data_IF_402812781145
#
_entry.id   IF_402812781145
#
_cell.length_a   1.000
_cell.length_b   1.000
_cell.length_c   1.000
_cell.angle_alpha   90.00
_cell.angle_beta   90.00
_cell.angle_gamma   90.00
#
_symmetry.space_group_name_H-M   'P 1'
#
loop_
_entity.id
_entity.type
_entity.pdbx_description
1 polymer ?
#
# COMPACT_ATOMS: atom_id res chain seq x y z
N UNK A 1 18.38 -8.19 -20.33
CA UNK A 1 17.31 -8.40 -18.73
C UNK A 1 16.24 -9.15 -18.88
N UNK A 2 16.98 -9.97 -17.23
CA UNK A 2 16.52 -11.11 -16.87
C UNK A 2 14.64 -11.19 -16.36
N UNK A 3 13.42 -12.36 -16.82
CA UNK A 3 12.60 -11.95 -16.74
C UNK A 3 11.91 -11.33 -15.40
N UNK A 4 12.55 -11.89 -14.22
CA UNK A 4 12.40 -11.13 -13.27
C UNK A 4 12.47 -9.72 -13.09
N UNK A 5 13.63 -9.27 -13.43
CA UNK A 5 13.61 -7.96 -13.09
C UNK A 5 12.87 -6.68 -14.39
N UNK A 6 12.67 -7.49 -15.52
CA UNK A 6 11.46 -7.02 -16.24
C UNK A 6 10.36 -7.06 -15.61
N UNK A 7 9.78 -7.77 -15.18
CA UNK A 7 8.16 -8.03 -13.89
C UNK A 7 8.38 -7.42 -12.99
N UNK A 8 9.74 -6.96 -12.69
CA UNK A 8 9.42 -5.78 -11.04
C UNK A 8 9.51 -4.72 -11.78
N UNK A 9 10.34 -4.25 -12.82
CA UNK A 9 10.39 -3.06 -13.41
C UNK A 9 9.41 -2.41 -13.68
N UNK A 10 7.93 -3.51 -14.70
CA UNK A 10 7.05 -3.02 -15.17
C UNK A 10 5.91 -3.39 -13.58
N UNK A 11 5.92 -4.08 -12.74
CA UNK A 11 5.39 -3.36 -11.56
C UNK A 11 5.77 -2.48 -11.16
N UNK A 12 6.48 -1.67 -11.17
CA UNK A 12 7.34 -0.46 -10.43
C UNK A 12 6.40 0.47 -11.47
N UNK A 13 6.36 0.41 -12.56
CA UNK A 13 5.97 1.54 -13.65
C UNK A 13 4.68 1.61 -13.67
N UNK A 14 3.50 0.21 -13.27
CA UNK A 14 2.74 0.45 -13.19
C UNK A 14 1.96 0.62 -12.11
N UNK A 15 2.40 0.88 -10.84
CA UNK A 15 2.13 1.53 -9.52
C UNK A 15 2.74 3.12 -9.67
N UNK A 16 3.56 3.40 -10.34
CA UNK A 16 3.53 4.90 -10.45
C UNK A 16 2.78 5.36 -11.62
N UNK A 17 2.27 4.49 -12.43
CA UNK A 17 1.24 4.84 -13.59
C UNK A 17 0.10 4.95 -12.98
N UNK A 18 -0.41 4.21 -11.99
CA UNK A 18 -1.84 4.14 -11.16
C UNK A 18 -1.46 5.42 -10.42
N UNK A 19 -0.88 5.73 -9.66
CA UNK A 19 -0.54 7.02 -8.82
C UNK A 19 -1.00 8.03 -9.13
N UNK A 20 -0.24 8.43 -10.54
CA UNK A 20 -0.28 9.20 -11.51
C UNK A 20 -1.78 9.92 -11.79
N UNK A 21 -2.38 8.29 -11.97
CA UNK A 21 -3.71 8.34 -12.55
C UNK A 21 -4.74 9.20 -11.34
N UNK A 22 -4.14 8.73 -10.11
CA UNK A 22 -5.05 9.11 -9.20
C UNK A 22 -5.36 10.26 -8.76
N UNK A 23 -3.89 11.53 -8.77
CA UNK A 23 -3.41 12.57 -8.44
C UNK A 23 -3.87 13.49 -9.49
N UNK A 24 -3.90 12.77 -11.01
CA UNK A 24 -4.14 13.82 -12.44
C UNK A 24 -5.85 13.61 -12.48
N UNK A 25 -6.63 12.60 -12.42
CA UNK A 25 -7.80 12.52 -12.94
C UNK A 25 -9.07 12.49 -11.63
N UNK A 26 -8.23 12.12 -10.48
CA UNK A 26 -9.25 11.70 -9.60
C UNK A 26 -10.15 13.01 -8.70
N UNK A 27 -11.62 13.02 -9.20
CA UNK A 27 -12.41 14.46 -8.40
C UNK A 27 -12.40 14.34 -7.28
N UNK A 28 -11.76 15.57 -6.90
CA UNK A 28 -11.65 16.30 -4.82
C UNK A 28 -12.90 16.45 -4.14
N UNK A 29 -12.93 15.24 -3.67
CA UNK A 29 -13.82 14.65 -2.53
C UNK A 29 -14.62 15.92 -1.95
N UNK A 30 -16.03 16.37 -1.78
CA UNK A 30 -16.75 17.24 -1.24
C UNK A 30 -16.62 17.52 0.52
N UNK A 31 -16.44 16.78 1.46
CA UNK A 31 -16.18 16.57 2.65
C UNK A 31 -14.53 16.93 2.40
N UNK A 32 -13.86 15.69 2.29
CA UNK A 32 -12.21 15.50 2.59
C UNK A 32 -11.32 16.51 1.46
N UNK A 33 -12.08 17.55 0.86
CA UNK A 33 -11.35 17.91 -0.22
C UNK A 33 -9.96 17.21 -1.15
N UNK A 34 -8.61 17.82 -1.19
CA UNK A 34 -7.68 16.84 -2.06
C UNK A 34 -6.93 15.86 -1.29
N UNK A 35 -7.31 16.27 0.01
CA UNK A 35 -5.99 15.33 1.30
C UNK A 35 -6.66 13.87 0.89
N UNK A 36 -7.74 13.44 0.11
CA UNK A 36 -8.79 12.27 -0.09
C UNK A 36 -7.87 11.51 -1.24
N UNK A 37 -7.32 12.13 -2.24
CA UNK A 37 -6.32 11.28 -2.66
C UNK A 37 -5.14 10.20 -2.53
N UNK A 38 -4.74 10.87 -0.99
CA UNK A 38 -3.65 9.77 -0.31
C UNK A 38 -4.30 8.77 0.12
N UNK A 39 -5.73 8.31 0.29
CA UNK A 39 -6.41 7.65 0.86
C UNK A 39 -6.48 6.58 -0.13
N UNK A 40 -6.30 7.02 -1.27
CA UNK A 40 -6.35 5.73 -2.27
C UNK A 40 -5.17 4.79 -2.50
N UNK A 41 -3.93 5.55 -2.40
CA UNK A 41 -3.08 4.82 -1.95
C UNK A 41 -2.86 4.37 -0.81
N UNK A 42 -3.02 4.99 0.01
CA UNK A 42 -3.34 4.12 1.82
C UNK A 42 -3.86 2.87 2.16
N UNK A 43 -4.78 2.94 1.37
CA UNK A 43 -6.10 1.77 1.22
C UNK A 43 -5.57 0.45 0.53
N UNK A 44 -5.00 1.18 -0.98
CA UNK A 44 -4.42 -0.14 -1.53
C UNK A 44 -3.20 -0.72 -0.62
N UNK A 45 -2.56 -0.08 0.07
CA UNK A 45 -0.88 -0.18 0.17
C UNK A 45 -1.40 -0.89 1.75
N UNK A 46 -2.86 -0.84 2.38
CA UNK A 46 -3.17 -1.53 3.85
C UNK A 46 -3.52 -3.16 3.38
N UNK A 47 -3.93 -2.89 1.81
CA UNK A 47 -4.68 -4.04 1.62
C UNK A 47 -3.16 -5.17 1.04
N UNK A 48 -2.25 -4.77 0.05
CA UNK A 48 -1.15 -5.42 -0.65
C UNK A 48 -0.19 -5.80 1.12
N UNK A 49 0.17 -5.01 2.31
CA UNK A 49 0.03 -5.54 3.52
C UNK A 49 -0.32 -7.07 3.84
N UNK A 50 -1.32 -6.56 4.10
CA UNK A 50 -2.37 -8.28 4.81
C UNK A 50 -2.20 -9.09 3.37
N UNK A 51 -2.41 -8.94 2.26
CA UNK A 51 -2.00 -9.89 1.12
C UNK A 51 -0.52 -10.38 1.30
N UNK A 52 0.23 -10.07 1.63
CA UNK A 52 1.64 -10.33 2.35
C UNK A 52 1.82 -11.18 3.39
N UNK A 53 1.33 -10.80 4.27
CA UNK A 53 1.28 -11.34 5.41
C UNK A 53 0.39 -12.81 5.36
N UNK A 54 -0.86 -13.12 4.63
CA UNK A 54 -1.35 -14.14 4.04
C UNK A 54 -0.34 -15.08 3.72
N UNK A 55 0.46 -14.36 3.05
CA UNK A 55 1.30 -15.26 1.97
C UNK A 55 2.34 -15.96 2.57
N UNK A 56 3.23 -14.90 4.14
CA UNK A 56 3.72 -15.28 4.65
C UNK A 56 2.89 -16.52 5.90
N UNK A 57 1.92 -16.36 6.24
CA UNK A 57 1.36 -17.58 6.65
C UNK A 57 1.50 -18.76 6.26
N UNK A 58 0.73 -18.84 5.05
CA UNK A 58 0.70 -19.76 4.03
C UNK A 58 2.05 -20.51 3.93
N UNK A 59 3.05 -19.98 3.56
CA UNK A 59 4.09 -19.65 2.98
C UNK A 59 5.19 -20.93 4.69
N UNK A 60 4.79 -20.17 5.62
CA UNK A 60 5.23 -20.63 6.84
C UNK A 60 4.50 -22.06 7.17
N UNK A 61 3.38 -22.37 7.22
CA UNK A 61 2.36 -23.29 7.65
C UNK A 61 3.15 -24.65 5.92
N UNK A 62 3.24 -24.10 5.04
CA UNK A 62 3.83 -25.28 3.73
C UNK A 62 5.00 -25.75 4.24
N UNK A 63 6.06 -24.41 5.21
CA UNK A 63 7.26 -25.03 5.53
C UNK A 63 7.10 -26.21 6.92
N UNK A 64 6.13 -25.55 7.61
CA UNK A 64 6.10 -26.77 8.89
C UNK A 64 5.38 -27.83 8.75
N UNK A 65 4.56 -28.09 7.60
CA UNK A 65 3.88 -29.49 7.06
C UNK A 65 4.94 -30.42 6.01
N UNK A 66 5.62 -29.35 5.44
CA UNK A 66 6.26 -30.57 4.00
C UNK A 66 7.72 -30.15 4.18
N UNK A 67 8.39 -29.42 4.91
CA UNK A 67 9.75 -29.16 5.35
C UNK A 67 10.46 -28.54 3.86
N UNK A 68 9.17 -27.76 3.61
CA UNK A 68 9.54 -27.12 2.01
C UNK A 68 10.40 -25.67 1.63
N UNK A 69 11.60 -25.96 1.72
CA UNK A 69 12.64 -24.94 1.04
C UNK A 69 11.79 -23.65 0.45
N UNK A 70 11.46 -24.00 -0.79
CA UNK A 70 10.42 -22.93 -1.08
C UNK A 70 9.35 -22.19 -0.49
N UNK A 71 8.38 -22.90 0.32
CA UNK A 71 7.79 -21.98 1.53
C UNK A 71 8.38 -21.33 1.90
N UNK A 72 9.70 -21.54 2.74
CA UNK A 72 10.31 -20.55 3.63
C UNK A 72 10.65 -19.45 2.86
N UNK A 73 11.29 -19.40 1.09
CA UNK A 73 11.70 -18.75 0.81
C UNK A 73 10.63 -17.74 0.18
N UNK A 74 9.81 -18.36 -0.10
CA UNK A 74 8.09 -17.57 -0.38
C UNK A 74 7.50 -16.51 0.89
N UNK A 75 7.92 -17.28 2.05
CA UNK A 75 7.61 -16.40 3.14
C UNK A 75 8.40 -15.49 3.40
N UNK A 76 9.91 -15.94 3.41
CA UNK A 76 10.99 -14.46 3.92
C UNK A 76 10.62 -13.81 2.77
N UNK A 77 10.75 -13.90 1.38
CA UNK A 77 10.34 -12.95 0.61
C UNK A 77 9.12 -11.44 0.66
N UNK A 78 8.09 -12.56 0.92
CA UNK A 78 6.58 -12.14 1.55
C UNK A 78 6.73 -11.13 2.59
N UNK A 79 7.49 -11.24 3.51
CA UNK A 79 7.72 -10.87 4.84
C UNK A 79 8.23 -9.48 4.34
N UNK A 80 9.53 -9.24 3.95
CA UNK A 80 10.03 -7.84 3.15
C UNK A 80 9.37 -7.09 2.53
N UNK A 81 8.47 -7.87 1.69
CA UNK A 81 7.56 -6.65 0.89
C UNK A 81 6.47 -6.47 1.89
N UNK A 82 5.82 -7.16 2.41
CA UNK A 82 4.84 -6.88 3.64
C UNK A 82 5.11 -5.57 4.48
N UNK A 83 6.55 -6.03 5.20
CA UNK A 83 6.72 -4.82 6.01
C UNK A 83 7.19 -3.27 5.48
N UNK A 84 7.39 -3.10 4.15
CA UNK A 84 7.62 -2.06 3.15
C UNK A 84 6.31 -1.51 3.05
N UNK A 85 5.02 -2.39 2.65
CA UNK A 85 4.24 -1.88 2.67
C UNK A 85 3.23 -1.40 3.75
N UNK A 86 3.23 -1.45 5.12
CA UNK A 86 3.21 -1.75 6.12
C UNK A 86 3.75 -0.19 6.97
N UNK A 87 5.02 -0.15 6.39
CA UNK A 87 5.71 1.30 6.44
C UNK A 87 4.89 2.16 6.04
N UNK A 88 4.89 2.18 4.28
CA UNK A 88 3.90 3.03 3.88
C UNK A 88 2.78 3.33 4.27
N UNK A 89 1.99 2.07 4.86
CA UNK A 89 0.43 2.62 5.33
C UNK A 89 0.51 3.00 6.14
N UNK A 90 1.12 3.01 7.73
CA UNK A 90 1.65 3.91 8.22
C UNK A 90 1.90 5.36 7.69
N UNK A 91 3.05 5.69 7.00
CA UNK A 91 3.62 6.97 7.12
C UNK A 91 2.27 8.10 5.90
N UNK A 92 1.27 7.04 5.31
CA UNK A 92 0.06 8.04 4.69
C UNK A 92 -0.85 7.87 5.32
N UNK A 93 -1.19 7.12 6.36
CA UNK A 93 -2.23 6.84 7.02
C UNK A 93 -1.84 8.18 8.23
N UNK A 94 -1.40 8.39 8.84
CA UNK A 94 -0.36 9.66 9.30
C UNK A 94 -0.65 10.94 8.81
N UNK A 95 -0.78 10.96 7.63
CA UNK A 95 -0.59 12.37 6.66
C UNK A 95 -2.12 12.21 6.54
N UNK A 96 -2.55 11.67 6.60
CA UNK A 96 -4.25 11.44 5.86
C UNK A 96 -5.31 11.86 7.20
N UNK A 97 -4.56 11.15 8.41
CA UNK A 97 -5.10 10.96 9.73
C UNK A 97 -5.20 12.76 9.69
N UNK A 98 -4.29 13.32 10.08
CA UNK A 98 -3.64 14.58 10.65
C UNK A 98 -4.53 15.83 10.30
N UNK A 99 -4.95 16.25 9.08
CA UNK A 99 -5.96 17.22 8.91
C UNK A 99 -6.99 16.73 8.57
N UNK A 100 -7.68 15.49 9.01
CA UNK A 100 -9.65 14.78 8.90
C UNK A 100 -9.86 14.93 10.52
N UNK A 101 -8.94 14.44 11.19
CA UNK A 101 -8.98 13.88 12.71
C UNK A 101 -8.63 14.75 14.01
N UNK A 102 -7.38 15.37 14.06
CA UNK A 102 -6.92 16.45 14.68
C UNK A 102 -7.42 17.96 14.54
N UNK A 103 -7.77 18.15 14.06
CA UNK A 103 -8.89 19.18 13.45
C UNK A 103 -10.64 18.82 13.81
N UNK A 104 -11.18 18.40 15.07
CA UNK A 104 -12.13 18.06 15.20
C UNK A 104 -12.93 18.83 14.67
N UNK A 105 -14.00 17.95 13.24
CA UNK A 105 -15.09 19.02 12.98
C UNK A 105 -14.83 20.27 12.28
N UNK A 106 -14.06 21.09 11.29
CA UNK A 106 -13.81 22.42 11.20
C UNK A 106 -14.12 21.70 9.73
N UNK A 107 -15.60 22.58 9.22
CA UNK A 107 -15.75 22.52 7.85
C UNK A 107 -14.74 24.08 8.27
N UNK A 108 -14.85 24.44 6.44
CA UNK A 108 -14.19 25.90 6.02
C UNK A 108 -12.33 25.32 5.66
N UNK A 109 -11.97 24.65 4.56
CA UNK A 109 -11.65 25.12 3.19
C UNK A 109 -11.70 27.10 3.75
N UNK A 110 -10.78 26.90 4.04
CA UNK A 110 -10.19 29.05 4.08
C UNK A 110 -10.65 29.89 3.06
N UNK A 111 -11.67 30.32 3.08
CA UNK A 111 -12.20 31.04 1.67
C UNK A 111 -11.28 32.06 0.96
N UNK A 112 -11.14 31.65 -0.22
CA UNK A 112 -10.50 32.48 -1.04
C UNK A 112 -10.58 31.76 -2.16
#
# INVERSE_FOLDING_TARGET
>A
MNRYVAAAAAALALMLVAAAFIFLFAPTDALQGPVQRIFYLHVSSAIAAFVSFAVVVAGSVAYLWRESIVGDRVARSAALVGVVFTTVTLVMGMMWAKPIWARGGAPCIRGR
#
